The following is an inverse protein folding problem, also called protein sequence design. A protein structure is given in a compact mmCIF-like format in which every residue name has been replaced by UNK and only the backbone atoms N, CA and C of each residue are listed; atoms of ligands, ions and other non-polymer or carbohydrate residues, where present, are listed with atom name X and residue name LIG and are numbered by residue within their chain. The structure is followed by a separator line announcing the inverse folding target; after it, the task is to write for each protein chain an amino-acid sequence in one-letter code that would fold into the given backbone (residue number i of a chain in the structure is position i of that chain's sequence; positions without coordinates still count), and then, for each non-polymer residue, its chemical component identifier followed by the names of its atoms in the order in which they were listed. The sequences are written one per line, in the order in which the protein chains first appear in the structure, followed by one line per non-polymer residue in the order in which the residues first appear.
data_IF_201764628442
#
_entry.id   IF_201764628442
#
_cell.length_a   1.000
_cell.length_b   1.000
_cell.length_c   1.000
_cell.angle_alpha   90.00
_cell.angle_beta   90.00
_cell.angle_gamma   90.00
#
_symmetry.space_group_name_H-M   'P 1'
#
loop_
_entity.id
_entity.type
_entity.pdbx_description
1 polymer ?
#
# COMPACT_ATOMS: atom_id res chain seq x y z
N UNK A 1 -7.30 -13.63 -28.40
CA UNK A 1 -7.23 -12.37 -27.67
C UNK A 1 -7.33 -12.93 -26.36
N UNK A 2 -6.48 -12.98 -25.60
CA UNK A 2 -6.00 -13.90 -24.50
C UNK A 2 -4.73 -14.04 -24.01
N UNK A 3 -3.94 -12.73 -23.52
CA UNK A 3 -2.39 -12.79 -23.19
C UNK A 3 -2.70 -11.88 -21.97
N UNK A 4 -3.17 -11.00 -21.79
CA UNK A 4 -3.24 -9.50 -20.62
C UNK A 4 -3.55 -10.21 -18.89
N UNK A 5 -4.37 -11.07 -18.82
CA UNK A 5 -5.22 -11.33 -17.70
C UNK A 5 -3.99 -11.52 -16.62
N UNK A 6 -3.18 -12.47 -17.63
CA UNK A 6 -1.93 -13.52 -16.27
C UNK A 6 -1.25 -12.78 -16.10
N UNK A 7 -0.80 -11.72 -16.22
CA UNK A 7 0.19 -10.71 -16.28
C UNK A 7 0.21 -9.86 -14.87
N UNK A 8 -1.60 -9.21 -15.52
CA UNK A 8 -2.07 -8.81 -14.29
C UNK A 8 -2.42 -9.00 -12.91
N UNK A 9 -2.64 -10.53 -12.71
CA UNK A 9 -2.86 -11.69 -11.17
C UNK A 9 -1.74 -12.06 -10.85
N UNK A 10 -0.80 -11.83 -11.88
CA UNK A 10 1.31 -12.18 -11.10
C UNK A 10 1.34 -10.50 -9.80
N UNK A 11 1.36 -9.77 -11.02
CA UNK A 11 1.56 -8.32 -10.48
C UNK A 11 0.85 -7.86 -9.41
N UNK A 12 -0.36 -8.16 -9.05
CA UNK A 12 -1.34 -7.82 -7.53
C UNK A 12 -0.66 -9.10 -6.66
N UNK A 13 0.05 -10.49 -6.98
CA UNK A 13 0.17 -11.26 -5.98
C UNK A 13 1.18 -10.71 -5.50
N UNK A 14 2.61 -10.20 -6.62
CA UNK A 14 3.92 -9.72 -6.28
C UNK A 14 3.67 -8.52 -5.31
N UNK A 15 2.67 -7.65 -5.77
CA UNK A 15 2.62 -6.19 -4.49
C UNK A 15 2.47 -7.07 -3.17
N UNK A 16 0.97 -8.20 -2.99
CA UNK A 16 0.98 -8.48 -1.91
C UNK A 16 2.07 -9.22 -1.25
N UNK A 17 3.00 -9.98 -1.88
CA UNK A 17 3.88 -11.00 -1.08
C UNK A 17 5.16 -9.85 -1.10
N UNK A 18 5.22 -8.68 -1.53
CA UNK A 18 6.40 -7.24 -0.95
C UNK A 18 5.56 -6.43 0.49
N UNK A 19 4.56 -6.19 0.12
CA UNK A 19 3.40 -6.10 1.78
C UNK A 19 4.09 -7.05 2.37
N UNK A 20 4.12 -8.38 2.28
CA UNK A 20 4.15 -9.64 3.34
C UNK A 20 5.49 -9.65 3.66
N UNK A 21 6.36 -9.19 2.64
CA UNK A 21 7.83 -9.30 3.16
C UNK A 21 8.14 -8.00 3.93
N UNK A 22 7.58 -6.96 3.73
CA UNK A 22 8.46 -5.73 4.33
C UNK A 22 7.30 -5.01 5.52
N UNK A 23 6.44 -6.09 5.94
CA UNK A 23 5.70 -5.72 6.75
C UNK A 23 6.55 -6.59 8.35
N UNK A 24 7.07 -7.65 8.12
CA UNK A 24 7.16 -8.90 8.48
C UNK A 24 8.87 -8.36 8.72
N UNK A 25 9.42 -7.82 8.24
CA UNK A 25 10.86 -7.25 8.10
C UNK A 25 10.39 -5.60 8.50
N UNK A 26 10.16 -5.29 9.34
CA UNK A 26 10.16 -3.92 9.70
C UNK A 26 10.74 -3.41 10.57
N UNK A 27 12.01 -3.15 10.83
CA UNK A 27 12.73 -2.64 11.90
C UNK A 27 12.34 -0.85 11.54
N UNK A 28 11.79 -1.02 13.42
CA UNK A 28 11.17 0.55 13.77
C UNK A 28 11.71 1.48 13.15
N UNK A 29 13.55 1.69 12.72
CA UNK A 29 14.06 3.01 12.73
C UNK A 29 14.16 3.33 11.25
N UNK A 30 13.05 3.71 10.48
CA UNK A 30 13.54 4.00 9.44
C UNK A 30 13.71 3.19 7.56
N UNK A 31 12.65 2.18 7.47
CA UNK A 31 12.31 1.08 6.79
C UNK A 31 11.85 1.86 5.31
N UNK A 32 11.92 1.87 4.33
CA UNK A 32 12.32 2.41 3.17
C UNK A 32 10.61 1.82 2.84
N UNK A 33 10.10 0.72 3.30
CA UNK A 33 8.92 0.26 2.90
C UNK A 33 7.96 1.22 3.56
N UNK A 34 8.02 2.15 4.46
CA UNK A 34 7.15 2.70 5.02
C UNK A 34 6.36 3.65 3.79
N UNK A 35 7.17 4.07 3.06
CA UNK A 35 6.69 5.15 2.27
C UNK A 35 5.78 4.23 1.08
N UNK A 36 6.09 2.95 0.63
CA UNK A 36 5.55 1.95 0.17
C UNK A 36 3.98 1.73 0.61
N UNK A 37 3.75 0.97 2.02
CA UNK A 37 3.03 0.88 2.62
C UNK A 37 2.12 2.15 2.44
N UNK A 38 2.31 3.41 3.00
CA UNK A 38 1.68 4.95 2.81
C UNK A 38 1.04 4.81 1.50
N UNK A 39 1.70 5.08 0.68
CA UNK A 39 1.35 5.19 -0.92
C UNK A 39 0.07 4.19 -1.50
N UNK A 40 0.07 3.07 -0.46
CA UNK A 40 -0.68 1.99 -1.11
C UNK A 40 -2.12 2.69 -0.36
N UNK A 41 -2.46 2.74 0.88
CA UNK A 41 -3.49 2.97 1.73
C UNK A 41 -3.48 4.60 1.03
N UNK A 42 -3.19 5.44 0.73
CA UNK A 42 -3.25 6.99 -0.09
C UNK A 42 -4.07 6.74 -1.28
N UNK A 43 -3.44 5.66 -1.61
CA UNK A 43 -4.47 5.50 -3.36
C UNK A 43 -5.71 4.96 -2.90
N UNK A 44 -5.75 3.84 -2.41
CA UNK A 44 -7.05 3.72 -2.49
C UNK A 44 -8.20 4.09 -1.48
N UNK A 45 -7.88 5.11 -0.85
CA UNK A 45 -8.92 6.02 0.04
C UNK A 45 -8.60 7.50 -0.40
N UNK A 46 -7.66 7.85 -1.55
CA UNK A 46 -7.11 9.12 -1.50
C UNK A 46 -7.09 9.78 -0.14
N UNK A 47 -6.45 9.45 0.45
CA UNK A 47 -6.07 10.26 1.64
C UNK A 47 -4.71 10.90 1.75
N UNK A 48 -4.61 11.67 2.75
CA UNK A 48 -3.24 12.53 2.89
C UNK A 48 -2.45 11.73 4.73
N UNK A 49 -2.00 12.21 4.71
CA UNK A 49 -1.35 12.26 5.89
C UNK A 49 -0.96 11.02 6.62
N UNK A 50 -1.13 10.05 5.57
CA UNK A 50 -1.52 8.72 6.14
C UNK A 50 0.03 8.28 7.05
N UNK A 51 -0.28 7.89 8.60
CA UNK A 51 0.83 7.23 9.09
C UNK A 51 0.46 5.95 9.62
N UNK A 52 1.64 5.14 9.87
CA UNK A 52 1.39 3.92 10.18
C UNK A 52 2.17 3.35 10.83
N UNK A 53 1.49 2.48 12.22
CA UNK A 53 2.05 2.38 13.37
C UNK A 53 2.16 0.53 13.50
N UNK A 54 3.13 -0.19 13.30
CA UNK A 54 3.36 -1.32 13.15
C UNK A 54 3.38 -2.27 14.24
N UNK A 55 3.50 -1.57 15.21
CA UNK A 55 3.95 -2.28 16.60
C UNK A 55 1.88 -2.57 17.06
N UNK A 56 2.10 -0.87 17.29
CA UNK A 56 0.26 -1.17 17.87
C UNK A 56 -0.40 -1.48 16.33
N UNK A 57 -0.49 -1.76 15.69
CA UNK A 57 -1.15 -2.32 13.81
C UNK A 57 -2.39 -1.29 13.96
N UNK A 58 -1.95 0.54 13.84
CA UNK A 58 -3.02 1.88 13.58
C UNK A 58 -2.17 2.46 12.32
N UNK A 59 -3.18 2.82 11.63
CA UNK A 59 -3.21 3.79 10.34
C UNK A 59 -4.10 5.24 10.70
N UNK A 60 -3.52 6.23 10.89
CA UNK A 60 -3.78 7.50 11.18
C UNK A 60 -3.64 8.17 9.69
N UNK A 61 -5.09 8.96 9.27
CA UNK A 61 -5.26 9.68 7.74
C UNK A 61 -6.37 10.44 7.87
N UNK A 62 -6.25 11.24 6.69
CA UNK A 62 -6.92 12.13 6.64
C UNK A 62 -7.50 12.20 5.36
N UNK A 63 -9.05 12.02 5.63
CA UNK A 63 -9.99 11.89 4.23
C UNK A 63 -10.38 13.21 3.61
N UNK A 64 -10.69 13.89 2.65
CA UNK A 64 -11.40 14.41 2.23
C UNK A 64 -12.71 14.54 2.25
N UNK A 65 -13.53 15.32 2.77
CA UNK A 65 -15.05 15.36 3.28
C UNK A 65 -15.48 15.98 1.91
N UNK A 66 -17.22 15.81 1.51
CA UNK A 66 -17.99 16.65 0.52
C UNK A 66 -18.08 18.19 0.66
N UNK A 67 -17.77 18.52 2.55
CA UNK A 67 -17.73 20.06 2.86
C UNK A 67 -16.14 20.57 2.77
N UNK A 68 -15.84 20.22 1.83
CA UNK A 68 -14.08 20.71 1.81
C UNK A 68 -13.19 20.66 2.74
N UNK A 69 -13.31 19.67 3.87
CA UNK A 69 -12.76 19.56 5.19
C UNK A 69 -11.67 18.12 5.02
N UNK A 70 -10.93 18.27 5.99
CA UNK A 70 -10.09 16.69 6.11
C UNK A 70 -10.85 16.63 7.68
N UNK A 71 -10.67 15.38 7.74
CA UNK A 71 -11.33 14.31 8.95
C UNK A 71 -10.08 13.56 9.19
N UNK A 72 -9.63 13.78 10.64
CA UNK A 72 -8.87 12.48 10.85
C UNK A 72 -9.11 11.30 11.38
N UNK A 73 -8.70 10.39 10.22
CA UNK A 73 -9.18 9.02 11.30
C UNK A 73 -7.93 8.32 11.59
N UNK A 74 -8.46 7.11 12.52
CA UNK A 74 -7.88 6.24 12.87
C UNK A 74 -8.11 4.45 12.93
N UNK A 75 -7.96 3.82 12.15
CA UNK A 75 -7.96 2.72 11.69
C UNK A 75 -7.33 1.53 12.59
N UNK A 76 -7.68 0.88 13.82
CA UNK A 76 -7.51 -0.15 14.29
C UNK A 76 -7.26 -1.62 13.73
N UNK A 77 -6.21 -2.07 13.38
CA UNK A 77 -6.18 -3.04 12.54
C UNK A 77 -6.05 -4.07 13.31
N UNK A 78 -6.60 -5.38 12.78
CA UNK A 78 -6.27 -6.57 13.63
C UNK A 78 -5.30 -7.09 13.27
N UNK A 79 -5.30 -6.94 11.95
CA UNK A 79 -4.19 -7.90 10.84
C UNK A 79 -3.75 -6.32 9.84
N UNK A 80 -2.44 -5.93 9.83
CA UNK A 80 -2.31 -4.95 9.39
C UNK A 80 -2.34 -5.22 7.60
N UNK A 81 -1.66 -6.58 7.92
CA UNK A 81 -0.88 -7.21 6.50
C UNK A 81 -2.24 -7.63 5.97
N UNK A 82 -3.35 -8.03 6.13
CA UNK A 82 -4.56 -8.17 5.78
C UNK A 82 -5.04 -6.85 5.03
N UNK A 83 -5.44 -5.46 5.98
CA UNK A 83 -5.53 -4.62 5.38
C UNK A 83 -4.59 -4.07 5.02
N UNK A 84 -3.81 -4.09 4.55
CA UNK A 84 -3.07 -3.78 3.60
C UNK A 84 -2.83 -4.22 2.33
N UNK A 85 -3.15 -5.46 2.12
CA UNK A 85 -3.32 -6.30 0.89
C UNK A 85 -4.65 -6.17 0.49
N UNK A 86 -5.84 -5.80 0.89
CA UNK A 86 -7.18 -5.48 0.76
C UNK A 86 -7.47 -3.99 0.26
N UNK A 87 -6.28 -3.21 0.69
CA UNK A 87 -6.33 -1.99 -0.36
C UNK A 87 -5.71 -2.13 -1.84
N UNK A 88 -5.46 -3.23 -2.48
CA UNK A 88 -5.31 -3.31 -3.75
C UNK A 88 -6.13 -3.83 -4.62
N UNK A 89 -6.24 -2.50 -5.54
CA UNK A 89 -7.07 -2.33 -6.34
C UNK A 89 -7.21 -3.01 -7.90
N UNK A 90 -7.53 -3.86 -8.40
CA UNK A 90 -7.58 -4.46 -9.96
C UNK A 90 -7.68 -3.66 -10.56
N UNK A 91 -8.23 -2.62 -10.49
CA UNK A 91 -8.47 -1.55 -11.75
C UNK A 91 -7.33 -1.20 -13.06
N UNK A 92 -7.60 -0.70 -13.86
CA UNK A 92 -6.79 -0.75 -15.09
C UNK A 92 -5.50 0.69 -14.65
N UNK A 93 -6.28 1.48 -13.40
CA UNK A 93 -5.32 3.02 -13.35
C UNK A 93 -4.26 2.33 -12.38
N UNK A 94 -5.02 1.45 -11.53
CA UNK A 94 -4.41 0.86 -10.40
C UNK A 94 -2.96 -0.20 -10.79
N UNK A 95 -3.19 -0.65 -11.58
CA UNK A 95 -2.34 -1.77 -11.97
C UNK A 95 -1.32 -1.38 -12.79
N UNK A 96 -1.20 0.42 -13.76
CA UNK A 96 0.15 0.84 -14.28
C UNK A 96 1.17 1.72 -12.97
N UNK A 97 0.05 2.11 -12.00
CA UNK A 97 0.41 2.75 -10.56
C UNK A 97 1.36 1.48 -10.22
N UNK A 98 0.77 0.26 -10.04
CA UNK A 98 1.89 -0.75 -9.21
C UNK A 98 3.13 -1.17 -9.47
N UNK A 99 2.83 -1.22 -11.25
CA UNK A 99 4.20 -1.76 -12.17
C UNK A 99 5.13 -0.24 -11.70
N UNK A 100 4.62 0.82 -12.03
CA UNK A 100 5.56 1.86 -11.63
C UNK A 100 6.40 1.85 -10.46
N UNK A 101 5.19 1.70 -9.22
CA UNK A 101 5.79 1.15 -7.83
C UNK A 101 6.58 0.41 -7.79
N UNK A 102 6.74 -0.21 -8.64
CA UNK A 102 7.54 -1.92 -8.12
C UNK A 102 8.68 -1.83 -9.01
N UNK A 103 8.81 -1.02 -9.96
CA UNK A 103 10.30 -0.64 -10.31
C UNK A 103 10.81 -0.27 -9.31
N UNK A 104 10.22 1.03 -9.01
CA UNK A 104 10.88 1.84 -7.87
C UNK A 104 11.55 1.12 -6.60
N UNK A 105 10.91 0.12 -6.30
CA UNK A 105 11.18 -0.64 -5.16
C UNK A 105 11.81 -1.97 -5.82
N UNK A 106 12.26 -2.88 -6.74
CA UNK A 106 12.78 -3.60 -7.32
C UNK A 106 14.76 -3.02 -7.68
N UNK A 107 14.42 -2.15 -8.17
CA UNK A 107 16.42 -1.55 -7.80
C UNK A 107 16.46 -1.44 -6.70
N UNK A 108 15.99 -1.51 -5.45
CA UNK A 108 16.80 -1.33 -4.01
C UNK A 108 16.74 -2.53 -3.21
N UNK A 109 16.54 -3.96 -3.85
CA UNK A 109 16.69 -5.50 -4.19
C UNK A 109 17.80 -5.42 -4.51
N UNK A 110 17.82 -5.13 -5.59
CA UNK A 110 19.11 -5.88 -6.04
C UNK A 110 20.68 -4.81 -6.23
N UNK A 111 20.99 -3.57 -5.58
CA UNK A 111 21.56 -2.88 -5.09
C UNK A 111 22.37 -3.14 -3.61
#
# INVERSE_FOLDING_TARGET
MKTNTLNQNSLIEDVKNLINFSVNNMDASESKFKHFHQEIVEKYFVAKNVQINYLDQTIDLQLFMSNEKYTNLTFECLDLIGFLQSCIKCDSDSLVYYETLMTEYDTVVAA
#
